data_IF_385527343499
#
_entry.id   IF_385527343499
#
_cell.length_a   1.000
_cell.length_b   1.000
_cell.length_c   1.000
_cell.angle_alpha   90.00
_cell.angle_beta   90.00
_cell.angle_gamma   90.00
#
_symmetry.space_group_name_H-M   'P 1'
#
loop_
_entity.id
_entity.type
_entity.pdbx_description
1 polymer ?
#
# COMPACT_ATOMS: atom_id res chain seq x y z
N UNK A 1 3.80 -34.66 36.64
CA UNK A 1 2.45 -33.51 36.95
C UNK A 1 2.93 -32.46 36.89
N UNK A 2 4.24 -31.77 37.27
CA UNK A 2 4.87 -30.26 37.13
C UNK A 2 4.86 -29.75 35.43
N UNK A 3 5.45 -30.67 35.11
CA UNK A 3 6.01 -29.99 33.88
C UNK A 3 4.91 -30.05 32.31
N UNK A 4 3.78 -30.70 32.71
CA UNK A 4 2.59 -30.79 32.13
C UNK A 4 1.87 -29.57 32.29
N UNK A 5 1.81 -28.91 34.02
CA UNK A 5 1.14 -27.64 34.09
C UNK A 5 1.95 -26.50 33.67
N UNK A 6 3.01 -26.53 33.97
CA UNK A 6 4.22 -25.56 33.15
C UNK A 6 3.89 -25.19 31.64
N UNK A 7 3.47 -26.67 30.97
CA UNK A 7 3.57 -26.23 29.45
C UNK A 7 1.66 -25.69 29.45
N UNK A 8 1.06 -25.71 30.15
CA UNK A 8 -0.35 -25.24 30.13
C UNK A 8 -0.10 -23.92 30.09
N UNK A 9 0.26 -23.60 31.36
CA UNK A 9 0.41 -22.03 31.80
C UNK A 9 1.15 -20.91 30.74
N UNK A 10 2.37 -22.04 29.91
CA UNK A 10 3.04 -21.22 29.04
C UNK A 10 2.15 -21.00 27.56
N UNK A 11 1.25 -22.06 27.32
CA UNK A 11 -0.03 -21.59 26.61
C UNK A 11 -0.73 -20.66 26.77
N UNK A 12 -1.02 -20.57 27.87
CA UNK A 12 -2.10 -19.55 28.23
C UNK A 12 -1.78 -18.46 28.33
N UNK A 13 -0.16 -17.88 28.75
CA UNK A 13 0.29 -16.76 28.57
C UNK A 13 0.55 -16.16 27.23
N UNK A 14 0.79 -17.44 26.20
CA UNK A 14 1.43 -17.04 24.74
C UNK A 14 -0.32 -16.56 24.23
N UNK A 15 -1.41 -17.40 24.42
CA UNK A 15 -2.77 -17.35 24.33
C UNK A 15 -2.92 -15.66 24.91
N UNK A 16 -3.24 -15.02 25.70
CA UNK A 16 -3.54 -13.93 26.35
C UNK A 16 -2.46 -12.93 25.72
N UNK A 17 -0.97 -13.50 25.36
CA UNK A 17 -0.84 -12.33 24.49
C UNK A 17 -0.68 -11.90 23.01
N UNK A 18 -1.53 -13.00 22.44
CA UNK A 18 -1.90 -13.19 21.16
C UNK A 18 -3.15 -12.46 21.13
N UNK A 19 -4.43 -12.00 22.37
CA UNK A 19 -5.31 -12.10 22.73
C UNK A 19 -5.17 -10.09 22.68
N UNK A 20 -4.12 -9.87 23.44
CA UNK A 20 -3.60 -8.51 23.75
C UNK A 20 -3.46 -7.65 22.47
N UNK A 21 -2.20 -8.48 21.75
CA UNK A 21 -2.05 -8.08 20.38
C UNK A 21 -3.20 -7.82 19.26
N UNK A 22 -4.10 -8.54 19.23
CA UNK A 22 -5.53 -8.67 18.58
C UNK A 22 -6.39 -6.99 19.10
N UNK A 23 -6.18 -7.18 19.91
CA UNK A 23 -7.39 -5.51 20.70
C UNK A 23 -6.10 -4.50 20.64
N UNK A 24 -5.04 -4.53 19.51
CA UNK A 24 -4.04 -3.21 19.03
C UNK A 24 -4.39 -2.89 17.66
N UNK A 25 -5.58 -3.69 17.26
CA UNK A 25 -5.07 -4.68 15.57
C UNK A 25 -6.40 -3.42 15.27
N UNK A 26 -6.14 -2.24 14.43
CA UNK A 26 -7.37 -1.74 13.69
C UNK A 26 -7.99 -2.29 12.82
N UNK A 27 -9.38 -2.59 12.99
CA UNK A 27 -9.96 -2.98 11.53
C UNK A 27 -9.78 -1.44 10.42
N UNK A 28 -9.66 -2.55 8.96
CA UNK A 28 -9.58 -1.89 7.97
C UNK A 28 -10.52 -1.10 7.97
N UNK A 29 -10.63 0.30 7.83
CA UNK A 29 -12.19 1.38 8.06
C UNK A 29 -12.45 1.19 6.58
N UNK A 30 -13.03 0.26 6.15
CA UNK A 30 -14.27 0.06 4.74
C UNK A 30 -15.60 1.11 4.82
N UNK A 31 -14.77 2.08 4.56
CA UNK A 31 -15.98 3.59 4.57
C UNK A 31 -15.80 2.94 2.83
N UNK A 32 -17.67 3.71 3.03
CA UNK A 32 -18.26 4.16 1.65
C UNK A 32 -17.52 4.84 1.06
N UNK A 33 -17.01 4.29 -0.60
CA UNK A 33 -16.38 5.18 -1.26
C UNK A 33 -17.39 6.37 -1.76
N UNK A 34 -17.27 7.48 -1.27
CA UNK A 34 -17.98 8.78 -1.50
C UNK A 34 -17.63 9.36 -3.05
N UNK A 35 -18.67 8.65 -3.98
CA UNK A 35 -18.73 9.26 -4.99
C UNK A 35 -19.24 10.71 -5.54
N UNK A 36 -18.38 11.48 -6.14
CA UNK A 36 -18.53 13.23 -6.38
C UNK A 36 -18.26 14.10 -5.41
N UNK A 37 -18.11 15.51 -5.93
CA UNK A 37 -17.71 16.61 -5.86
C UNK A 37 -16.52 17.05 -6.46
N UNK A 38 -15.73 18.65 -5.76
CA UNK A 38 -15.10 18.96 -6.43
C UNK A 38 -14.13 18.60 -5.53
N UNK A 39 -12.84 18.52 -5.91
CA UNK A 39 -11.20 18.37 -5.19
C UNK A 39 -10.76 19.43 -5.25
N UNK A 40 -10.34 20.72 -4.17
CA UNK A 40 -9.46 22.09 -4.70
C UNK A 40 -8.33 22.03 -3.82
N UNK A 41 -7.27 21.75 -4.87
CA UNK A 41 -5.89 21.71 -4.46
C UNK A 41 -5.29 22.96 -4.52
N UNK A 42 -4.28 23.52 -3.97
CA UNK A 42 -3.46 24.80 -4.09
C UNK A 42 -1.92 24.41 -4.14
N UNK A 43 -0.92 24.26 -4.73
CA UNK A 43 0.32 24.04 -4.64
C UNK A 43 0.97 25.66 -4.79
N UNK A 44 2.43 25.39 -4.09
CA UNK A 44 3.15 26.63 -3.78
C UNK A 44 4.24 26.68 -5.08
N UNK A 45 3.78 26.02 -5.80
CA UNK A 45 4.86 26.12 -7.26
C UNK A 45 4.22 25.21 -8.22
N UNK A 46 4.24 25.68 -9.27
CA UNK A 46 3.82 25.24 -10.64
C UNK A 46 4.84 23.70 -10.80
N UNK A 47 3.55 23.10 -11.64
CA UNK A 47 4.08 21.39 -12.54
C UNK A 47 5.33 22.19 -13.72
N UNK A 48 6.03 21.09 -13.52
CA UNK A 48 7.63 21.52 -14.73
C UNK A 48 6.33 21.25 -16.01
N UNK A 49 6.05 20.01 -16.20
CA UNK A 49 6.20 19.37 -17.59
C UNK A 49 4.58 18.59 -17.95
N UNK A 50 3.39 18.87 -18.57
CA UNK A 50 2.44 17.71 -18.56
C UNK A 50 2.37 16.45 -19.31
N UNK A 51 3.56 16.17 -19.97
CA UNK A 51 3.74 15.30 -20.98
C UNK A 51 5.05 14.23 -19.76
N UNK A 52 4.21 13.34 -19.38
CA UNK A 52 5.02 12.36 -18.33
C UNK A 52 6.60 12.27 -19.04
N UNK A 53 6.48 11.91 -20.30
CA UNK A 53 7.92 11.59 -20.46
C UNK A 53 8.82 13.02 -20.31
N UNK A 54 8.46 13.67 -19.89
CA UNK A 54 9.63 15.18 -19.73
C UNK A 54 9.42 15.48 -18.22
N UNK A 55 8.36 15.26 -17.44
CA UNK A 55 8.44 15.66 -15.91
C UNK A 55 9.42 14.81 -14.91
N UNK A 56 9.72 15.93 -14.01
CA UNK A 56 10.62 15.01 -13.12
C UNK A 56 10.09 15.83 -11.54
N UNK A 57 9.00 16.72 -11.55
CA UNK A 57 9.06 16.96 -9.97
C UNK A 57 7.77 16.14 -9.67
N UNK A 58 7.88 15.96 -8.24
CA UNK A 58 7.24 15.16 -7.51
C UNK A 58 5.63 15.72 -7.89
N UNK A 59 5.38 16.77 -7.93
CA UNK A 59 4.31 17.30 -7.75
C UNK A 59 3.43 17.07 -9.14
N UNK A 60 4.65 16.98 -10.32
CA UNK A 60 4.27 16.73 -11.22
C UNK A 60 3.60 15.26 -11.33
N UNK A 61 4.07 14.23 -11.15
CA UNK A 61 4.01 12.65 -10.62
C UNK A 61 2.46 12.79 -10.01
N UNK A 62 1.99 13.55 -8.57
CA UNK A 62 0.67 13.48 -8.15
C UNK A 62 -0.32 13.74 -9.35
N UNK A 63 -0.45 14.44 -10.10
CA UNK A 63 -1.26 14.77 -11.11
C UNK A 63 -1.46 13.44 -12.19
N UNK A 64 -0.06 13.12 -12.48
CA UNK A 64 0.01 12.28 -13.63
C UNK A 64 -0.08 11.06 -12.94
N UNK A 65 -0.29 10.52 -11.75
CA UNK A 65 -1.09 9.13 -11.03
C UNK A 65 -2.84 9.52 -11.08
N UNK A 66 -2.91 10.83 -11.35
CA UNK A 66 -4.93 10.10 -11.64
C UNK A 66 -5.46 10.45 -13.09
N UNK A 67 -3.96 10.95 -14.21
CA UNK A 67 -4.28 10.93 -15.51
C UNK A 67 -3.76 10.42 -16.39
N UNK A 68 -2.62 9.61 -15.72
CA UNK A 68 -2.06 8.83 -17.14
C UNK A 68 -2.15 7.19 -16.26
N UNK A 69 -1.99 6.43 -16.89
CA UNK A 69 -1.71 5.16 -16.42
C UNK A 69 0.08 4.41 -16.71
N UNK A 70 0.04 3.74 -15.90
CA UNK A 70 1.50 3.14 -15.85
C UNK A 70 1.30 1.09 -16.03
N UNK A 71 2.16 0.49 -16.32
CA UNK A 71 2.12 -1.08 -16.53
C UNK A 71 2.09 -1.13 -15.01
N UNK A 72 2.75 -1.10 -14.25
CA UNK A 72 3.19 -1.48 -12.71
C UNK A 72 2.91 0.28 -11.87
N UNK A 73 2.22 0.16 -10.94
CA UNK A 73 1.99 1.23 -10.48
C UNK A 73 1.70 1.00 -8.67
N UNK A 74 2.28 2.05 -7.62
CA UNK A 74 2.00 1.89 -6.38
C UNK A 74 0.40 1.93 -5.93
N UNK A 75 0.05 1.40 -5.32
CA UNK A 75 -1.38 1.66 -4.83
C UNK A 75 -1.59 2.93 -3.46
N UNK A 76 -2.90 3.30 -3.64
CA UNK A 76 -3.18 4.30 -2.49
C UNK A 76 -3.45 4.16 -1.06
N UNK A 77 -1.82 3.49 -0.54
CA UNK A 77 -2.06 2.55 0.61
C UNK A 77 -0.83 3.35 1.51
N UNK A 78 -0.85 3.20 2.70
CA UNK A 78 0.36 3.46 3.57
C UNK A 78 1.05 2.50 3.38
N UNK A 79 2.64 2.84 3.76
CA UNK A 79 3.61 2.00 4.07
C UNK A 79 2.91 0.48 5.08
N UNK A 80 3.64 -0.57 4.98
CA UNK A 80 4.97 -0.98 3.63
C UNK A 80 3.97 -1.37 2.27
N UNK A 81 2.14 -1.12 2.35
CA UNK A 81 1.67 -1.63 1.52
C UNK A 81 1.66 -0.98 -0.27
N UNK A 82 1.49 0.81 0.01
CA UNK A 82 2.09 1.52 -0.36
C UNK A 82 3.50 1.60 -1.63
N UNK A 83 4.39 1.09 -0.55
CA UNK A 83 5.78 1.50 -1.43
C UNK A 83 5.86 -0.27 -1.91
N UNK A 84 5.13 -0.79 -2.79
CA UNK A 84 5.26 -2.54 -3.77
C UNK A 84 4.14 -1.93 -4.26
N UNK A 85 4.86 -2.34 -5.77
CA UNK A 85 4.44 -2.06 -7.10
C UNK A 85 3.20 -3.08 -7.16
N UNK A 86 2.01 -2.77 -7.83
CA UNK A 86 0.96 -3.36 -8.39
C UNK A 86 0.48 -3.58 -9.89
N UNK A 87 0.22 -4.59 -10.62
CA UNK A 87 -0.37 -4.44 -11.50
C UNK A 87 -1.56 -3.33 -12.06
N UNK A 88 -1.38 -2.44 -12.62
CA UNK A 88 -2.24 -0.99 -13.19
C UNK A 88 -2.94 -1.41 -14.61
N UNK A 89 -2.36 -0.87 -15.25
CA UNK A 89 -2.65 -1.35 -16.65
C UNK A 89 -2.28 -2.71 -17.05
N UNK A 90 -1.26 -3.56 -16.94
CA UNK A 90 -0.56 -4.56 -16.97
C UNK A 90 -1.91 -5.96 -16.41
N UNK A 91 -2.03 -6.92 -17.24
CA UNK A 91 -2.62 -7.53 -16.39
C UNK A 91 -2.28 -8.90 -15.14
N UNK A 92 -1.19 -8.81 -15.16
CA UNK A 92 -0.33 -9.61 -14.02
C UNK A 92 0.91 -8.88 -13.56
N UNK A 93 1.82 -9.42 -12.68
CA UNK A 93 3.11 -9.19 -12.51
C UNK A 93 3.95 -9.49 -13.25
N UNK A 94 4.92 -8.78 -14.10
CA UNK A 94 5.98 -9.47 -15.32
C UNK A 94 6.33 -10.68 -14.90
N UNK A 95 6.65 -11.70 -15.80
CA UNK A 95 7.64 -12.77 -15.14
C UNK A 95 8.71 -12.91 -15.93
N UNK A 96 9.83 -12.84 -14.96
CA UNK A 96 11.41 -12.58 -15.57
C UNK A 96 11.89 -13.52 -15.74
N UNK A 97 12.64 -13.69 -16.33
CA UNK A 97 13.72 -14.40 -16.99
C UNK A 97 14.34 -15.20 -15.83
N UNK A 98 15.13 -16.21 -15.95
CA UNK A 98 16.29 -16.51 -15.19
C UNK A 98 17.71 -15.64 -15.19
N UNK A 99 17.88 -14.74 -16.51
CA UNK A 99 19.01 -14.35 -16.13
C UNK A 99 18.62 -12.64 -16.45
N UNK A 100 17.36 -12.05 -16.07
CA UNK A 100 16.77 -10.97 -15.39
C UNK A 100 16.75 -10.19 -16.85
N UNK A 101 16.42 -10.67 -18.41
CA UNK A 101 16.69 -9.53 -19.15
C UNK A 101 15.36 -9.34 -19.79
N UNK A 102 14.30 -10.42 -19.53
CA UNK A 102 13.25 -10.38 -20.42
C UNK A 102 11.85 -10.31 -18.77
#
# INVERSE_FOLDING_TARGET
MRKRLMLSVAMLAIGVGLLVAAGFATPAQSGTERAGGTFKYSLDTDIDYVDHALAYYTLSWEIEYVTCSMLLNYPDAAAPRGSRLIPDAAAAMPVIARDGKT
#
